data_IF_865558732461
#
_entry.id   IF_865558732461
#
_cell.length_a   1.000
_cell.length_b   1.000
_cell.length_c   1.000
_cell.angle_alpha   90.00
_cell.angle_beta   90.00
_cell.angle_gamma   90.00
#
_symmetry.space_group_name_H-M   'P 1'
#
loop_
_entity.id
_entity.type
_entity.pdbx_description
1 polymer ?
#
# COMPACT_ATOMS: atom_id res chain seq x y z
N UNK A 1 0.58 -11.49 -7.86
CA UNK A 1 0.39 -9.89 -6.89
C UNK A 1 1.50 -9.43 -7.46
N UNK A 2 1.05 -7.94 -7.59
CA UNK A 2 2.60 -6.83 -7.20
C UNK A 2 3.36 -6.82 -6.56
N UNK A 3 4.73 -6.78 -7.64
CA UNK A 3 6.27 -6.62 -6.84
C UNK A 3 6.19 -5.24 -5.51
N UNK A 4 5.69 -4.42 -6.14
CA UNK A 4 5.56 -2.84 -5.52
C UNK A 4 4.81 -3.01 -4.70
N UNK A 5 3.58 -3.41 -4.68
CA UNK A 5 2.63 -4.04 -3.66
C UNK A 5 3.04 -4.56 -2.30
N UNK A 6 3.41 -5.57 -2.85
CA UNK A 6 3.99 -6.54 -1.10
C UNK A 6 5.54 -6.17 -0.91
N UNK A 7 6.55 -5.32 -1.51
CA UNK A 7 7.67 -4.77 -0.93
C UNK A 7 7.23 -3.85 0.08
N UNK A 8 6.20 -2.50 -0.50
CA UNK A 8 5.65 -2.03 0.66
C UNK A 8 4.82 -2.25 1.37
N UNK A 9 3.75 -3.43 1.52
CA UNK A 9 2.96 -4.00 1.83
C UNK A 9 3.78 -4.71 3.70
N UNK A 10 5.18 -5.47 3.31
CA UNK A 10 5.50 -6.00 4.36
C UNK A 10 5.60 -5.01 5.47
N UNK A 11 6.10 -4.00 5.17
CA UNK A 11 6.37 -3.07 5.80
C UNK A 11 5.53 -2.25 6.12
N UNK A 12 4.32 -1.52 5.88
CA UNK A 12 3.60 -1.08 6.17
C UNK A 12 2.09 -1.54 6.61
N UNK A 13 1.89 -2.81 6.54
CA UNK A 13 0.79 -3.89 7.16
C UNK A 13 -0.31 -3.06 6.33
N UNK A 14 -1.58 -3.74 6.49
CA UNK A 14 -2.59 -2.67 6.20
C UNK A 14 -3.86 -3.70 6.46
N UNK A 15 -4.94 -2.97 5.68
CA UNK A 15 -5.84 -3.94 5.63
C UNK A 15 -6.09 -5.06 5.17
N UNK A 16 -7.08 -6.05 5.77
CA UNK A 16 -7.12 -7.41 5.46
C UNK A 16 -8.80 -7.80 5.67
N UNK A 17 -9.31 -8.59 4.40
CA UNK A 17 -10.55 -9.07 4.44
C UNK A 17 -10.97 -9.80 5.44
N UNK A 18 -12.16 -9.28 6.09
CA UNK A 18 -12.68 -10.39 7.28
C UNK A 18 -12.82 -11.78 6.72
N UNK A 19 -13.08 -12.00 5.48
CA UNK A 19 -13.31 -13.29 4.53
C UNK A 19 -11.80 -14.05 3.70
N UNK A 20 -11.89 -14.88 3.39
CA UNK A 20 -10.55 -15.21 2.40
C UNK A 20 -11.13 -15.27 1.12
N UNK A 21 -12.67 -15.22 0.38
CA UNK A 21 -12.71 -15.14 -0.53
C UNK A 21 -13.06 -13.86 -0.85
N UNK A 22 -13.38 -13.10 -0.37
CA UNK A 22 -13.52 -11.56 -0.68
C UNK A 22 -11.94 -10.87 -1.04
N UNK A 23 -10.82 -11.62 0.08
CA UNK A 23 -8.99 -11.30 -0.37
C UNK A 23 -8.64 -11.93 -1.60
N UNK A 24 -9.49 -13.17 -1.68
CA UNK A 24 -9.38 -13.52 -2.97
C UNK A 24 -9.79 -12.81 -4.50
N UNK A 25 -11.25 -12.53 -4.47
CA UNK A 25 -11.39 -11.43 -5.48
C UNK A 25 -10.67 -10.28 -5.50
N UNK A 26 -10.69 -9.83 -4.18
CA UNK A 26 -9.91 -8.33 -4.26
C UNK A 26 -8.67 -8.30 -5.08
N UNK A 27 -7.48 -9.43 -4.69
CA UNK A 27 -6.42 -10.10 -4.96
C UNK A 27 -6.17 -10.18 -6.89
N UNK A 28 -7.52 -11.35 -7.33
CA UNK A 28 -7.63 -11.02 -8.63
C UNK A 28 -7.93 -9.72 -9.03
N UNK A 29 -9.11 -9.31 -9.09
CA UNK A 29 -9.27 -8.00 -9.52
C UNK A 29 -8.30 -6.91 -9.78
N UNK A 30 -7.69 -6.85 -8.50
CA UNK A 30 -6.57 -5.67 -8.34
C UNK A 30 -5.35 -6.40 -9.17
N UNK A 31 -4.37 -7.71 -9.17
CA UNK A 31 -3.28 -7.76 -9.79
C UNK A 31 -3.67 -8.91 -11.02
N UNK A 32 -4.63 -9.01 -11.60
CA UNK A 32 -4.74 -9.72 -12.68
C UNK A 32 -5.68 -8.60 -13.67
N UNK A 33 -7.08 -8.17 -13.27
CA UNK A 33 -7.69 -7.55 -14.03
C UNK A 33 -7.20 -5.93 -13.80
N UNK A 34 -6.41 -5.24 -12.95
CA UNK A 34 -5.68 -4.09 -13.66
C UNK A 34 -4.92 -4.28 -14.60
N UNK A 35 -3.49 -5.19 -14.20
CA UNK A 35 -2.62 -5.27 -15.32
C UNK A 35 -3.18 -5.65 -16.45
N UNK A 36 -4.32 -6.38 -16.72
CA UNK A 36 -4.88 -7.31 -17.72
C UNK A 36 -5.04 -5.82 -19.00
N UNK A 37 -5.86 -5.08 -18.10
CA UNK A 37 -6.51 -4.26 -19.11
C UNK A 37 -5.26 -3.12 -19.24
N UNK A 38 -4.47 -2.80 -18.43
CA UNK A 38 -3.19 -1.42 -18.63
C UNK A 38 -2.76 -1.84 -20.07
N UNK A 39 -2.31 -3.57 -20.22
CA UNK A 39 -1.98 -4.41 -21.26
C UNK A 39 -2.30 -4.11 -22.16
N UNK A 40 -3.56 -4.37 -22.40
CA UNK A 40 -4.59 -4.45 -23.61
C UNK A 40 -5.02 -2.97 -24.35
N UNK A 41 -4.53 -2.20 -23.30
CA UNK A 41 -4.71 -0.62 -23.75
C UNK A 41 -3.78 -0.20 -23.87
N UNK A 42 -2.44 -0.62 -24.20
CA UNK A 42 -0.98 0.27 -23.80
C UNK A 42 -1.14 1.46 -22.92
N UNK A 43 -1.64 1.32 -22.06
CA UNK A 43 -1.64 2.16 -21.07
C UNK A 43 -0.69 2.43 -20.75
N UNK A 44 0.00 3.99 -20.41
CA UNK A 44 1.07 4.69 -19.49
C UNK A 44 0.78 5.73 -19.14
N UNK A 45 1.05 5.90 -17.76
CA UNK A 45 1.47 7.29 -17.23
C UNK A 45 2.31 8.02 -17.73
N UNK A 46 2.05 9.52 -18.44
CA UNK A 46 3.18 10.47 -18.85
C UNK A 46 3.94 10.55 -16.88
N UNK A 47 5.09 11.28 -17.54
CA UNK A 47 5.81 11.31 -16.18
C UNK A 47 5.53 12.49 -15.28
N UNK A 48 4.80 13.27 -15.44
CA UNK A 48 3.99 14.53 -14.38
C UNK A 48 2.98 13.41 -13.99
N UNK A 49 2.30 12.79 -14.00
CA UNK A 49 1.66 11.92 -13.65
C UNK A 49 1.78 11.18 -12.70
N UNK A 50 2.84 10.60 -13.24
CA UNK A 50 3.95 9.25 -12.22
C UNK A 50 4.24 10.46 -10.79
N UNK A 51 4.87 11.36 -11.13
CA UNK A 51 5.39 12.33 -9.87
C UNK A 51 4.60 12.76 -8.71
N UNK A 52 3.07 13.37 -9.30
CA UNK A 52 2.00 13.88 -8.53
C UNK A 52 1.65 12.54 -8.07
N UNK A 53 1.79 11.50 -8.61
CA UNK A 53 1.44 9.99 -7.67
C UNK A 53 1.73 9.70 -6.91
N UNK A 54 3.45 9.54 -7.04
CA UNK A 54 4.54 9.56 -6.33
C UNK A 54 4.75 10.39 -5.14
N UNK A 55 4.10 11.33 -5.02
CA UNK A 55 4.11 12.09 -4.36
C UNK A 55 2.83 12.04 -3.36
N UNK A 56 1.91 11.65 -3.43
CA UNK A 56 0.69 11.39 -2.76
C UNK A 56 0.97 9.65 -2.41
N UNK A 57 1.78 8.71 -2.79
CA UNK A 57 2.09 7.74 -2.29
C UNK A 57 2.98 8.17 -1.36
N UNK A 58 4.06 8.72 -0.85
CA UNK A 58 5.35 9.34 -0.28
C UNK A 58 4.18 9.99 0.84
N UNK A 59 3.01 10.73 0.86
CA UNK A 59 2.21 11.33 1.75
C UNK A 59 1.56 10.30 2.66
N UNK A 60 0.69 9.67 1.94
CA UNK A 60 -0.07 8.32 2.58
C UNK A 60 0.71 7.22 3.53
N UNK A 61 2.15 6.76 3.33
CA UNK A 61 3.07 5.99 3.60
C UNK A 61 3.54 6.67 4.54
N UNK A 62 3.78 8.37 4.89
CA UNK A 62 4.32 9.12 6.02
C UNK A 62 2.85 8.90 6.81
N UNK A 63 2.38 9.28 6.90
CA UNK A 63 0.72 9.84 7.46
C UNK A 63 -0.16 8.82 7.85
N UNK A 64 0.03 7.21 7.39
CA UNK A 64 -0.41 6.24 7.94
C UNK A 64 0.00 4.91 8.06
N UNK A 65 1.61 5.04 7.48
CA UNK A 65 1.62 3.90 7.78
C UNK A 65 3.04 3.86 9.58
N UNK A 66 3.40 2.38 9.78
CA UNK A 66 2.03 1.41 9.71
C UNK A 66 0.93 1.19 9.91
N UNK A 67 -0.26 1.00 9.34
CA UNK A 67 -1.18 0.64 9.97
C UNK A 67 -1.51 -0.69 10.80
N UNK A 68 -3.11 -0.82 11.26
CA UNK A 68 -2.60 -2.65 11.70
C UNK A 68 -4.31 -2.49 11.86
N UNK A 69 -4.87 -3.68 12.29
CA UNK A 69 -6.39 -4.65 12.47
C UNK A 69 -6.47 -5.16 13.80
N UNK A 70 -7.61 -5.19 14.32
CA UNK A 70 -7.92 -5.74 15.34
C UNK A 70 -7.22 -7.16 15.42
N UNK A 71 -6.78 -8.02 14.58
CA UNK A 71 -6.34 -9.51 14.37
C UNK A 71 -4.91 -9.35 15.03
N UNK A 72 -4.36 -7.90 14.54
CA UNK A 72 -2.67 -8.05 15.19
C UNK A 72 -2.69 -6.48 15.16
N UNK A 73 -3.05 -6.12 16.37
CA UNK A 73 -2.72 -4.67 16.69
C UNK A 73 -1.16 -4.57 17.03
N UNK A 74 -0.62 -3.54 16.56
CA UNK A 74 1.18 -3.29 16.42
C UNK A 74 1.23 -2.12 17.58
N UNK A 75 1.13 -3.09 18.98
CA UNK A 75 1.22 -2.48 20.29
C UNK A 75 2.72 -1.68 20.84
N UNK A 76 3.55 -2.24 19.86
CA UNK A 76 5.13 -2.03 20.28
C UNK A 76 5.50 -0.75 19.27
N UNK A 77 6.11 0.50 20.27
CA UNK A 77 6.23 1.42 19.90
C UNK A 77 7.50 1.73 18.79
N UNK A 78 8.69 0.92 19.39
CA UNK A 78 9.99 0.39 18.68
C UNK A 78 9.66 -0.20 16.98
N UNK A 79 8.96 -1.35 17.34
CA UNK A 79 8.52 -1.99 16.33
C UNK A 79 7.30 -0.88 14.97
N UNK A 80 7.10 0.14 15.57
CA UNK A 80 6.07 0.92 14.76
C UNK A 80 6.97 1.77 14.11
N UNK A 81 7.97 2.74 15.15
CA UNK A 81 9.16 3.21 14.12
C UNK A 81 9.68 2.48 13.00
N UNK A 82 9.78 1.67 13.64
CA UNK A 82 10.87 0.77 12.83
C UNK A 82 10.36 0.56 11.55
N UNK A 83 8.73 -0.17 11.56
CA UNK A 83 7.99 -0.41 10.11
C UNK A 83 8.15 0.87 9.44
N UNK A 84 7.56 2.21 9.88
CA UNK A 84 7.62 2.89 8.95
C UNK A 84 9.13 3.39 8.76
N UNK A 85 9.76 3.82 8.81
CA UNK A 85 11.22 3.76 8.32
C UNK A 85 11.34 3.24 7.13
N UNK A 86 10.87 1.40 7.59
CA UNK A 86 11.36 0.76 6.30
C UNK A 86 10.24 0.67 5.19
N UNK A 87 8.99 1.32 5.42
CA UNK A 87 8.04 1.65 4.58
C UNK A 87 8.21 2.82 3.68
N UNK A 88 9.11 3.64 4.40
CA UNK A 88 9.11 5.01 3.43
C UNK A 88 10.70 4.53 2.92
N UNK A 89 11.56 3.84 3.07
CA UNK A 89 12.76 3.59 2.40
C UNK A 89 11.71 2.59 1.52
N UNK A 90 11.12 1.73 1.52
CA UNK A 90 10.82 0.95 0.36
C UNK A 90 9.60 1.68 -1.20
N UNK A 91 8.74 2.30 -0.50
CA UNK A 91 7.98 3.37 -0.99
C UNK A 91 9.09 3.93 -2.09
N UNK A 92 10.00 4.72 -1.66
CA UNK A 92 11.01 5.80 -2.00
C UNK A 92 11.67 4.99 -2.89
N UNK A 93 12.26 3.83 -3.20
CA UNK A 93 12.89 2.85 -3.81
C UNK A 93 12.40 2.26 -4.81
N UNK A 94 11.23 1.92 -4.48
CA UNK A 94 10.26 1.66 -5.75
C UNK A 94 10.00 2.71 -6.75
N UNK A 95 9.79 3.84 -6.21
CA UNK A 95 9.32 4.90 -7.40
C UNK A 95 10.57 5.54 -7.96
N UNK A 96 11.61 5.74 -7.55
CA UNK A 96 12.91 5.83 -8.39
C UNK A 96 13.11 4.50 -9.23
N UNK A 97 12.75 3.55 -8.98
CA UNK A 97 13.03 2.26 -9.71
C UNK A 97 12.03 2.38 -11.18
N UNK A 98 10.93 3.09 -10.36
CA UNK A 98 9.61 3.50 -11.65
C UNK A 98 9.79 4.38 -12.79
N UNK A 99 10.68 5.41 -12.06
CA UNK A 99 10.54 6.46 -12.98
C UNK A 99 11.68 6.34 -13.57
N UNK A 100 13.14 6.00 -13.20
CA UNK A 100 14.32 6.10 -13.42
C UNK A 100 15.34 5.16 -14.26
N UNK A 101 14.58 3.86 -13.81
CA UNK A 101 15.54 2.36 -14.42
C UNK A 101 14.75 1.46 -15.07
N UNK A 102 13.68 1.70 -15.24
CA UNK A 102 12.39 0.78 -15.94
C UNK A 102 11.50 1.70 -17.01
N UNK A 103 11.27 0.85 -17.87
CA UNK A 103 10.20 1.85 -19.49
C UNK A 103 9.17 2.10 -18.92
N UNK A 104 8.30 3.04 -19.31
CA UNK A 104 6.72 3.80 -18.75
C UNK A 104 6.19 2.35 -18.31
N UNK A 105 5.61 1.33 -19.23
CA UNK A 105 4.58 0.57 -18.87
C UNK A 105 4.79 0.08 -17.56
N UNK A 106 6.16 -0.68 -17.13
CA UNK A 106 7.20 -1.45 -16.16
C UNK A 106 6.62 -0.15 -14.95
N UNK A 107 7.10 1.01 -15.47
CA UNK A 107 6.99 2.52 -14.11
C UNK A 107 5.39 2.00 -13.50
N UNK A 108 4.69 2.22 -14.79
CA UNK A 108 3.24 2.75 -14.55
C UNK A 108 2.47 1.45 -13.82
N UNK A 109 2.70 -0.03 -14.08
CA UNK A 109 2.26 -0.79 -13.12
C UNK A 109 2.85 -0.83 -11.61
N UNK A 110 4.49 -1.01 -11.66
CA UNK A 110 4.80 -0.08 -9.80
C UNK A 110 4.06 0.80 -9.56
N UNK A 111 3.90 1.75 -10.15
CA UNK A 111 3.17 3.16 -9.29
C UNK A 111 1.68 2.71 -9.27
N UNK A 112 1.01 2.08 -10.02
CA UNK A 112 -0.76 1.10 -9.10
C UNK A 112 -0.49 0.43 -8.23
N UNK A 113 1.16 -0.39 -8.15
CA UNK A 113 0.94 -1.58 -7.12
C UNK A 113 1.11 -0.41 -5.65
N UNK A 114 2.01 0.33 -5.87
CA UNK A 114 2.05 1.39 -4.70
C UNK A 114 0.59 2.21 -4.40
N UNK A 115 -0.09 2.45 -5.10
CA UNK A 115 -1.39 3.62 -4.98
C UNK A 115 -2.24 1.81 -4.61
N UNK A 116 -2.05 0.93 -5.11
CA UNK A 116 -3.31 -0.26 -4.23
C UNK A 116 -2.63 -0.01 -2.61
N UNK A 117 -1.26 -0.25 -2.15
CA UNK A 117 -1.11 -0.51 -0.83
C UNK A 117 -1.35 0.75 -0.53
N UNK A 118 -1.16 1.96 -0.71
CA UNK A 118 -1.52 2.94 0.19
C UNK A 118 -3.12 3.10 0.82
N UNK A 119 -4.16 2.61 0.12
CA UNK A 119 -5.33 2.49 -0.09
C UNK A 119 -5.70 1.58 1.07
N UNK A 120 -4.65 0.54 1.19
CA UNK A 120 -4.46 -0.57 2.26
C UNK A 120 -4.22 -0.07 3.33
N UNK A 121 -4.08 0.91 3.46
CA UNK A 121 -3.62 1.91 4.46
C UNK A 121 -4.37 3.06 5.33
N UNK A 122 -4.80 3.31 4.33
CA UNK A 122 -5.77 4.37 4.44
C UNK A 122 -7.37 4.20 5.02
N UNK A 123 -7.06 5.27 6.27
CA UNK A 123 -8.52 5.22 7.61
C UNK A 123 -9.49 5.14 6.74
N UNK A 124 -9.56 5.65 5.71
CA UNK A 124 -11.19 5.83 4.63
C UNK A 124 -11.20 3.97 4.76
N UNK A 125 -10.70 3.88 4.22
CA UNK A 125 -10.77 2.19 3.35
C UNK A 125 -10.97 1.35 4.34
N UNK A 126 -10.48 1.56 5.60
CA UNK A 126 -11.23 0.90 6.87
C UNK A 126 -12.47 0.92 7.43
N UNK A 127 -12.89 2.30 7.04
CA UNK A 127 -13.38 2.98 7.42
C UNK A 127 -15.71 2.43 6.49
N UNK A 128 -15.10 2.14 5.04
CA UNK A 128 -15.50 1.40 4.21
C UNK A 128 -15.76 0.20 4.28
N UNK A 129 -14.82 -0.87 5.09
CA UNK A 129 -14.67 -2.30 5.05
C UNK A 129 -15.04 -2.26 6.76
N UNK A 130 -16.24 -1.73 7.61
CA UNK A 130 -16.44 -1.88 8.47
C UNK A 130 -14.89 -2.12 9.93
N UNK A 131 -13.87 -2.16 9.18
CA UNK A 131 -12.66 -2.31 10.32
C UNK A 131 -12.09 -1.22 11.04
N UNK A 132 -11.16 -1.94 12.01
CA UNK A 132 -11.04 -0.69 12.98
C UNK A 132 -9.64 -0.05 12.99
N UNK A 133 -9.04 0.51 13.43
CA UNK A 133 -7.96 1.63 12.70
C UNK A 133 -6.86 2.31 13.99
N UNK A 134 -5.78 1.96 14.13
CA UNK A 134 -5.12 2.59 15.50
C UNK A 134 -5.11 1.24 16.69
N UNK A 135 -5.32 0.56 16.53
CA UNK A 135 -5.76 -0.63 17.75
C UNK A 135 -5.05 -0.46 18.34
N UNK A 136 -3.63 -0.65 18.13
CA UNK A 136 -2.38 0.13 19.41
C UNK A 136 -2.74 0.84 20.54
N UNK A 137 -3.70 1.83 20.14
CA UNK A 137 -4.21 2.72 21.26
C UNK A 137 -5.04 1.98 22.21
N UNK A 138 -5.54 1.27 21.93
CA UNK A 138 -6.68 0.43 23.36
C UNK A 138 -5.50 -0.73 24.61
N UNK A 139 -4.03 -0.65 24.05
CA UNK A 139 -3.38 -1.22 24.79
C UNK A 139 -2.38 -0.43 25.33
N UNK A 140 -2.41 0.47 25.31
CA UNK A 140 -1.59 2.04 25.75
C UNK A 140 -2.12 1.96 26.98
N UNK A 141 -3.38 2.16 27.18
CA UNK A 141 -4.39 2.63 27.89
C UNK A 141 -4.86 1.46 29.25
N UNK A 142 -4.19 0.45 29.21
CA UNK A 142 -4.43 -0.52 30.16
C UNK A 142 -3.06 -0.18 31.39
N UNK A 143 -3.75 0.16 32.73
CA UNK A 143 -3.01 0.17 33.88
C UNK A 143 -1.89 -0.96 34.26
#
# INVERSE_FOLDING_TARGET
MNLAYILLRWHANGWHAKSSIACSLFGIATFVGIPYVLQETNFTLSTPWMLILSVIILLCVFFYAPADTEKNPLVSVSERKRKKLFALISAFSIICVSLFLVGAQVGTLLIIGLLVEILMIHPLFYKLNKRSYKNYENYQIQP
#
